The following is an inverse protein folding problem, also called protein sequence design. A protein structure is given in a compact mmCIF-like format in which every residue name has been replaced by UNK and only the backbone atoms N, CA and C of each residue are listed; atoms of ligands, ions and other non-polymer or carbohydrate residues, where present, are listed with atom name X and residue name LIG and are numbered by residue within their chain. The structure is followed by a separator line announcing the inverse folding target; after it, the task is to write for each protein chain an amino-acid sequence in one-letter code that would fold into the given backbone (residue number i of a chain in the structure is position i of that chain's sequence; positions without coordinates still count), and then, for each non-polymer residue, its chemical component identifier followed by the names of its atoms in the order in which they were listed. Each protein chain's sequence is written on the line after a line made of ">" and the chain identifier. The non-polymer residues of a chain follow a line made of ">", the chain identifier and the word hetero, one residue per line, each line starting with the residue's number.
data_IF_687286143574
#
_entry.id   IF_687286143574
#
_cell.length_a   1.000
_cell.length_b   1.000
_cell.length_c   1.000
_cell.angle_alpha   90.00
_cell.angle_beta   90.00
_cell.angle_gamma   90.00
#
_symmetry.space_group_name_H-M   'P 1'
#
loop_
_entity.id
_entity.type
_entity.pdbx_description
1 polymer ?
#
# COMPACT_ATOMS: atom_id res chain seq x y z
N UNK A 1 -9.67 -10.44 -6.95
CA UNK A 1 -8.59 -9.48 -7.25
C UNK A 1 -7.85 -10.11 -6.93
N UNK A 2 -6.18 -10.57 -8.18
CA UNK A 2 -5.49 -11.28 -7.78
C UNK A 2 -3.90 -10.57 -7.90
N UNK A 3 -3.51 -10.28 -7.17
CA UNK A 3 -2.24 -9.80 -7.05
C UNK A 3 -0.90 -10.70 -7.79
N UNK A 4 -0.22 -10.01 -8.37
CA UNK A 4 0.95 -10.35 -9.09
C UNK A 4 2.65 -9.32 -7.97
N UNK A 5 3.10 -10.49 -7.94
CA UNK A 5 4.67 -9.66 -7.28
C UNK A 5 5.43 -9.66 -8.06
N UNK A 6 6.01 -8.33 -8.23
CA UNK A 6 6.70 -7.69 -9.61
C UNK A 6 7.88 -7.67 -9.18
N UNK A 7 7.95 -7.20 -7.58
CA UNK A 7 9.85 -6.90 -6.93
C UNK A 7 9.66 -7.83 -5.42
N UNK A 8 10.14 -8.39 -5.38
CA UNK A 8 10.97 -8.92 -3.99
C UNK A 8 12.26 -9.04 -3.33
N UNK A 9 12.54 -7.60 -1.99
CA UNK A 9 13.52 -7.91 -1.49
C UNK A 9 13.36 -7.86 -0.15
N UNK A 10 14.13 -9.21 0.80
CA UNK A 10 13.56 -9.47 2.06
C UNK A 10 14.23 -8.14 2.95
N UNK A 11 13.32 -7.84 4.05
CA UNK A 11 13.59 -6.44 4.87
C UNK A 11 13.89 -5.36 4.06
N UNK A 12 13.64 -5.38 3.17
CA UNK A 12 13.69 -3.74 2.55
C UNK A 12 12.36 -2.92 1.48
N UNK A 13 11.98 -4.37 0.75
CA UNK A 13 10.80 -3.69 -0.50
C UNK A 13 10.29 -4.89 -0.58
N UNK A 14 8.94 -4.68 -1.47
CA UNK A 14 8.24 -5.66 -1.55
C UNK A 14 7.19 -4.66 -2.92
N UNK A 15 6.89 -5.12 -4.14
CA UNK A 15 6.66 -4.78 -4.64
C UNK A 15 5.40 -5.69 -5.56
N UNK A 16 4.07 -5.01 -5.80
CA UNK A 16 3.26 -6.02 -6.40
C UNK A 16 1.86 -5.10 -7.50
N UNK A 17 1.97 -5.73 -8.29
CA UNK A 17 0.37 -5.51 -9.28
C UNK A 17 -0.93 -6.08 -9.05
N UNK A 18 -2.04 -5.47 -9.21
CA UNK A 18 -2.97 -5.62 -9.82
C UNK A 18 -3.58 -4.94 -10.39
N UNK A 19 -5.13 -5.39 -10.22
CA UNK A 19 -6.18 -4.71 -11.47
C UNK A 19 -7.70 -5.15 -10.68
N UNK A 20 -8.57 -4.20 -10.57
CA UNK A 20 -9.35 -3.94 -9.57
C UNK A 20 -10.27 -2.86 -10.41
N UNK A 21 -11.90 -3.96 -11.44
CA UNK A 21 -12.45 -3.47 -12.57
C UNK A 21 -11.52 -2.80 -13.61
N UNK A 22 -11.70 -1.78 -13.86
CA UNK A 22 -10.95 -0.60 -15.14
C UNK A 22 -9.76 -0.32 -14.79
N UNK A 23 -9.32 -0.37 -13.65
CA UNK A 23 -8.29 0.26 -12.90
C UNK A 23 -7.58 -1.28 -13.03
N UNK A 24 -6.38 -0.53 -13.38
CA UNK A 24 -4.49 -0.94 -13.12
C UNK A 24 -4.02 -0.23 -11.59
N UNK A 25 -3.08 -1.16 -10.67
CA UNK A 25 -2.42 -0.66 -9.59
C UNK A 25 -0.82 -1.15 -9.61
N UNK A 26 -0.33 -0.46 -9.25
CA UNK A 26 1.16 -1.17 -8.18
C UNK A 26 1.28 -0.53 -7.19
N UNK A 27 1.58 -1.09 -6.17
CA UNK A 27 1.49 -0.94 -4.83
C UNK A 27 3.01 -1.38 -4.40
N UNK A 28 3.76 -0.55 -3.93
CA UNK A 28 5.30 -0.94 -2.67
C UNK A 28 5.43 -0.47 -1.92
N UNK A 29 5.66 -1.53 -1.26
CA UNK A 29 5.65 -1.39 0.53
C UNK A 29 7.14 -1.02 0.75
N UNK A 30 8.19 -0.38 1.57
CA UNK A 30 9.47 -0.55 1.92
C UNK A 30 9.52 -0.42 3.16
N UNK A 31 10.70 -0.92 4.38
CA UNK A 31 11.13 -1.10 5.57
C UNK A 31 12.42 -0.34 5.70
N UNK A 32 12.37 0.72 6.66
CA UNK A 32 13.42 1.26 6.77
C UNK A 32 13.95 1.16 8.56
N UNK A 33 14.90 0.62 8.47
CA UNK A 33 15.43 0.90 10.11
C UNK A 33 15.66 1.99 10.89
N UNK A 34 14.81 2.61 11.69
CA UNK A 34 15.13 3.66 12.24
C UNK A 34 15.56 3.48 13.72
N UNK A 35 16.06 4.50 14.88
CA UNK A 35 16.38 4.65 16.12
C UNK A 35 15.06 3.79 17.02
N UNK A 36 13.96 4.02 16.72
CA UNK A 36 13.00 3.51 17.58
C UNK A 36 12.55 2.57 17.06
N UNK A 37 12.73 1.69 16.21
CA UNK A 37 12.31 0.66 15.09
C UNK A 37 12.15 0.60 13.80
N UNK A 38 11.24 -0.22 13.10
CA UNK A 38 11.12 0.11 11.68
C UNK A 38 9.66 1.06 11.27
N UNK A 39 10.33 1.85 10.33
CA UNK A 39 9.41 2.08 9.88
C UNK A 39 9.31 1.73 8.36
N UNK A 40 7.79 1.28 8.15
CA UNK A 40 6.68 0.51 7.19
C UNK A 40 6.37 2.11 6.36
N UNK A 41 6.71 2.23 5.17
CA UNK A 41 6.05 2.91 4.32
C UNK A 41 5.36 2.76 2.86
N UNK A 42 4.18 3.07 2.50
CA UNK A 42 3.16 2.45 1.51
C UNK A 42 3.38 3.36 0.28
N UNK A 43 3.99 3.26 -0.92
CA UNK A 43 3.44 3.91 -1.92
C UNK A 43 2.44 3.00 -3.00
N UNK A 44 1.16 3.95 -3.36
CA UNK A 44 0.30 3.33 -4.04
C UNK A 44 0.60 4.48 -5.86
N UNK A 45 0.38 3.48 -6.94
CA UNK A 45 0.10 3.89 -8.21
C UNK A 45 -0.97 3.63 -8.57
N UNK A 46 -2.37 4.40 -9.01
CA UNK A 46 -3.07 3.80 -9.36
C UNK A 46 -3.42 4.33 -11.19
N UNK A 47 -4.15 3.90 -12.14
CA UNK A 47 -4.26 4.02 -13.19
C UNK A 47 -5.80 3.72 -13.74
N UNK A 48 -6.46 4.76 -13.25
CA UNK A 48 -7.96 4.27 -13.43
C UNK A 48 -8.78 4.80 -15.21
N UNK A 49 -9.52 4.37 -15.72
CA UNK A 49 -10.12 4.29 -16.70
C UNK A 49 -11.42 4.24 -16.50
N UNK A 50 -12.48 5.15 -17.79
CA UNK A 50 -14.05 5.28 -17.75
C UNK A 50 -14.41 6.61 -17.40
N UNK A 51 -15.32 6.29 -16.52
CA UNK A 51 -16.08 6.94 -15.57
C UNK A 51 -15.22 7.55 -14.42
N UNK A 52 -14.45 6.56 -14.34
CA UNK A 52 -13.89 6.53 -12.71
C UNK A 52 -12.16 7.56 -13.09
N UNK A 53 -12.17 8.04 -14.35
CA UNK A 53 -11.08 8.75 -14.37
C UNK A 53 -11.08 10.06 -13.58
N UNK A 54 -13.24 10.75 -14.24
CA UNK A 54 -13.40 11.86 -13.63
C UNK A 54 -13.38 12.36 -11.98
N UNK A 55 -13.07 10.55 -11.54
CA UNK A 55 -13.02 10.80 -9.61
C UNK A 55 -11.76 10.35 -9.17
N UNK A 56 -10.46 10.89 -10.19
CA UNK A 56 -9.73 9.53 -9.93
C UNK A 56 -8.93 10.87 -7.99
N UNK A 57 -9.13 12.00 -7.93
CA UNK A 57 -8.67 12.81 -6.80
C UNK A 57 -9.51 11.98 -5.80
N UNK A 58 -10.74 12.15 -5.64
CA UNK A 58 -11.39 11.80 -4.50
C UNK A 58 -11.25 10.49 -4.30
N UNK A 59 -11.06 9.70 -5.24
CA UNK A 59 -10.62 7.66 -4.96
C UNK A 59 -9.00 7.73 -4.19
N UNK A 60 -8.45 8.40 -4.92
CA UNK A 60 -7.06 8.62 -4.20
C UNK A 60 -7.05 9.09 -2.83
N UNK A 61 -7.78 10.07 -2.73
CA UNK A 61 -7.78 10.81 -1.04
C UNK A 61 -8.41 9.62 -0.08
N UNK A 62 -9.21 8.84 -0.77
CA UNK A 62 -10.04 8.12 -0.03
C UNK A 62 -8.92 6.81 0.38
N UNK A 63 -8.19 6.21 -0.84
CA UNK A 63 -7.62 4.91 -0.67
C UNK A 63 -6.38 5.65 0.05
N UNK A 64 -6.01 6.80 0.31
CA UNK A 64 -4.84 7.36 0.99
C UNK A 64 -5.34 6.95 2.44
N UNK A 65 -6.91 7.62 3.03
CA UNK A 65 -7.24 7.39 4.32
C UNK A 65 -7.24 6.01 4.59
N UNK A 66 -7.64 5.14 3.97
CA UNK A 66 -7.96 3.45 4.60
C UNK A 66 -6.22 3.07 4.16
N UNK A 67 -5.33 3.16 3.53
CA UNK A 67 -4.30 2.60 3.50
C UNK A 67 -3.83 2.96 5.02
N UNK A 68 -3.65 4.39 5.44
CA UNK A 68 -2.88 5.34 6.45
C UNK A 68 -4.14 4.42 8.11
N UNK A 69 -5.43 3.88 7.82
CA UNK A 69 -5.95 3.56 8.87
C UNK A 69 -5.49 1.90 9.23
N UNK A 70 -5.39 1.37 8.20
CA UNK A 70 -5.02 0.00 8.13
C UNK A 70 -3.02 0.08 8.37
N UNK A 71 -2.36 0.62 8.31
CA UNK A 71 -0.82 0.48 8.85
C UNK A 71 -0.82 1.02 10.18
N UNK A 72 -1.98 2.29 10.49
CA UNK A 72 -1.83 2.09 12.07
C UNK A 72 -2.32 0.81 12.57
N UNK A 73 -3.40 0.19 12.32
CA UNK A 73 -4.11 -1.44 12.29
C UNK A 73 -2.39 -2.02 12.88
N UNK A 74 -1.87 -2.20 11.52
CA UNK A 74 -1.18 -3.44 11.38
C UNK A 74 0.16 -3.80 12.32
N UNK A 75 0.63 -1.75 12.45
CA UNK A 75 1.25 -1.25 13.81
C UNK A 75 0.87 -1.80 15.32
N UNK A 76 -0.16 -1.76 15.69
CA UNK A 76 -0.35 -2.53 16.49
C UNK A 76 -0.84 -3.61 16.88
N UNK A 77 -0.86 -4.42 15.82
CA UNK A 77 -1.19 -5.90 16.15
C UNK A 77 0.01 -6.66 15.82
N UNK A 78 1.23 -5.59 14.94
CA UNK A 78 2.51 -6.68 15.78
C UNK A 78 3.43 -5.75 16.93
N UNK A 79 2.75 -4.51 17.20
CA UNK A 79 3.01 -4.09 18.52
C UNK A 79 2.82 -5.00 19.84
N UNK A 80 1.77 -5.39 19.70
CA UNK A 80 1.19 -6.42 20.81
C UNK A 80 1.29 -7.71 20.71
N UNK A 81 2.29 -8.26 19.42
CA UNK A 81 2.77 -9.28 19.19
C UNK A 81 4.34 -9.76 19.82
N UNK A 82 4.72 -8.25 20.25
CA UNK A 82 6.62 -8.01 20.52
C UNK A 82 6.47 -7.86 21.61
N UNK A 83 5.56 -7.76 22.74
CA UNK A 83 5.74 -7.88 23.79
C UNK A 83 5.01 -9.56 24.18
#
# INVERSE_FOLDING_TARGET
>A
MINEYAHFEPNAEITFTGASGPSRFEVTYRTEETAEGTRLSCHMRMEQKGLFALGDRVVAEGLRRDFAANLRNLKALLETRAE
#
